data_IF_139685212775
#
_entry.id   IF_139685212775
#
_cell.length_a   1.000
_cell.length_b   1.000
_cell.length_c   1.000
_cell.angle_alpha   90.00
_cell.angle_beta   90.00
_cell.angle_gamma   90.00
#
_symmetry.space_group_name_H-M   'P 1'
#
loop_
_entity.id
_entity.type
_entity.pdbx_description
1 polymer ?
#
# COMPACT_ATOMS: atom_id res chain seq x y z
N UNK A 1 34.36 11.38 -12.76
CA UNK A 1 32.84 11.10 -13.75
C UNK A 1 32.51 9.63 -14.41
N UNK A 2 31.93 9.37 -13.75
CA UNK A 2 31.15 8.17 -13.51
C UNK A 2 30.70 7.93 -14.86
N UNK A 3 31.54 6.96 -15.72
CA UNK A 3 30.31 6.89 -16.83
C UNK A 3 29.23 5.74 -16.76
N UNK A 4 28.68 5.58 -16.44
CA UNK A 4 27.48 4.03 -16.06
C UNK A 4 27.08 4.03 -17.89
N UNK A 5 27.85 2.91 -18.11
CA UNK A 5 27.97 2.41 -19.54
C UNK A 5 26.15 1.89 -19.02
N UNK A 6 25.40 1.90 -20.46
CA UNK A 6 24.45 1.53 -20.22
C UNK A 6 24.18 -0.35 -19.79
N UNK A 7 25.62 -1.13 -20.61
CA UNK A 7 26.00 -2.04 -20.16
C UNK A 7 26.13 -2.59 -18.71
N UNK A 8 26.34 -1.79 -17.83
CA UNK A 8 26.82 -1.55 -16.11
C UNK A 8 25.63 -1.97 -15.38
N UNK A 9 24.61 -1.31 -16.19
CA UNK A 9 22.90 -1.22 -15.97
C UNK A 9 21.88 -2.35 -16.22
N UNK A 10 22.67 -3.48 -17.02
CA UNK A 10 22.11 -4.36 -17.59
C UNK A 10 21.79 -5.36 -16.24
N UNK A 11 23.80 -5.43 -15.96
CA UNK A 11 23.68 -6.69 -14.56
C UNK A 11 23.44 -6.17 -13.64
N UNK A 12 23.12 -5.27 -13.25
CA UNK A 12 22.29 -4.64 -11.94
C UNK A 12 20.67 -4.92 -11.63
N UNK A 13 20.09 -5.46 -12.63
CA UNK A 13 18.72 -5.59 -12.96
C UNK A 13 18.59 -6.83 -12.22
N UNK A 14 17.14 -6.38 -11.44
CA UNK A 14 16.89 -8.18 -11.12
C UNK A 14 15.41 -8.58 -12.50
N UNK A 15 15.33 -9.92 -12.35
CA UNK A 15 14.29 -10.27 -13.13
C UNK A 15 13.34 -9.65 -13.76
N UNK A 16 12.41 -9.21 -12.29
CA UNK A 16 10.98 -8.93 -12.28
C UNK A 16 10.61 -7.10 -13.37
N UNK A 17 12.41 -6.61 -13.22
CA UNK A 17 12.44 -5.14 -13.94
C UNK A 17 12.57 -5.53 -15.97
N UNK A 18 13.66 -6.93 -15.70
CA UNK A 18 13.79 -7.21 -17.03
C UNK A 18 12.86 -7.44 -17.68
N UNK A 19 11.99 -8.39 -17.23
CA UNK A 19 10.70 -9.18 -17.82
C UNK A 19 9.35 -8.13 -17.99
N UNK A 20 9.34 -7.18 -16.59
CA UNK A 20 8.73 -5.64 -17.09
C UNK A 20 8.58 -4.86 -18.53
N UNK A 21 9.88 -4.45 -18.54
CA UNK A 21 10.80 -4.33 -19.79
C UNK A 21 10.52 -4.90 -21.07
N UNK A 22 10.64 -5.92 -21.41
CA UNK A 22 9.95 -7.02 -22.38
C UNK A 22 8.24 -7.04 -22.11
N UNK A 23 8.03 -6.53 -21.79
CA UNK A 23 6.17 -6.42 -21.64
C UNK A 23 5.62 -7.42 -21.01
N UNK A 24 6.26 -8.25 -20.24
CA UNK A 24 6.46 -9.98 -19.85
C UNK A 24 5.98 -9.89 -18.05
N UNK A 25 4.51 -9.33 -17.66
CA UNK A 25 4.06 -9.20 -16.66
C UNK A 25 4.17 -9.69 -15.12
N UNK A 26 5.03 -9.95 -14.15
CA UNK A 26 5.26 -11.14 -13.08
C UNK A 26 4.68 -10.45 -11.99
N UNK A 27 3.50 -11.29 -11.61
CA UNK A 27 2.86 -10.93 -10.18
C UNK A 27 3.60 -10.54 -8.90
N UNK A 28 3.26 -9.33 -8.14
CA UNK A 28 3.98 -9.33 -7.38
C UNK A 28 3.20 -8.39 -5.95
N UNK A 29 3.16 -8.68 -4.81
CA UNK A 29 2.34 -8.11 -3.45
C UNK A 29 3.44 -6.86 -2.72
N UNK A 30 4.88 -7.53 -2.45
CA UNK A 30 5.47 -6.98 -1.52
C UNK A 30 6.30 -5.70 -2.58
N UNK A 31 6.64 -6.32 -3.67
CA UNK A 31 7.41 -5.24 -4.27
C UNK A 31 8.01 -3.92 -4.49
N UNK A 32 8.20 -3.11 -3.78
CA UNK A 32 8.63 -1.60 -4.40
C UNK A 32 10.31 -1.26 -4.55
N UNK A 33 10.14 -0.91 -5.91
CA UNK A 33 11.38 -0.38 -6.80
C UNK A 33 12.31 0.40 -5.94
N UNK A 34 13.80 -0.16 -5.33
CA UNK A 34 14.74 0.10 -4.32
C UNK A 34 14.17 0.49 -2.59
N UNK A 35 12.97 0.23 -2.74
CA UNK A 35 12.55 0.40 -1.59
C UNK A 35 12.22 -1.09 -0.61
N UNK A 36 11.95 -1.74 -1.36
CA UNK A 36 10.86 -3.31 -0.88
C UNK A 36 11.24 -3.98 -2.12
N UNK A 37 12.17 -4.88 -1.83
CA UNK A 37 12.89 -5.73 -2.34
C UNK A 37 13.21 -7.37 -2.27
N UNK A 38 12.28 -7.67 -0.57
CA UNK A 38 12.81 -8.60 -0.04
C UNK A 38 12.45 -9.69 -0.37
N UNK A 39 11.31 -10.05 -1.16
CA UNK A 39 10.48 -11.23 -1.80
C UNK A 39 9.35 -11.78 -0.78
N UNK A 40 9.06 -11.20 0.31
CA UNK A 40 8.46 -11.93 1.31
C UNK A 40 7.05 -12.52 0.95
N UNK A 41 6.54 -11.79 -0.43
CA UNK A 41 5.28 -12.55 -0.34
C UNK A 41 5.38 -13.98 -1.48
N UNK A 42 6.53 -14.05 -2.07
CA UNK A 42 6.84 -15.14 -3.04
C UNK A 42 5.56 -15.03 -4.19
N UNK A 43 5.07 -13.99 -4.36
CA UNK A 43 4.16 -14.30 -5.55
C UNK A 43 4.92 -14.09 -6.90
N UNK A 44 6.39 -13.70 -6.91
CA UNK A 44 7.13 -13.46 -8.25
C UNK A 44 8.01 -14.59 -8.41
N UNK A 45 7.64 -15.74 -7.99
CA UNK A 45 8.20 -16.93 -8.31
C UNK A 45 8.19 -17.18 -10.02
N UNK A 46 9.46 -17.02 -10.45
CA UNK A 46 9.95 -17.92 -11.71
C UNK A 46 10.88 -19.49 -11.80
N UNK A 47 10.72 -20.23 -12.78
CA UNK A 47 11.45 -21.20 -13.33
C UNK A 47 13.05 -20.58 -14.10
N UNK A 48 14.03 -21.02 -13.35
CA UNK A 48 15.27 -20.63 -14.14
C UNK A 48 15.90 -21.71 -14.80
N UNK A 49 16.09 -21.80 -16.19
CA UNK A 49 16.61 -23.40 -16.30
C UNK A 49 18.00 -23.57 -15.58
N UNK A 50 18.98 -24.53 -15.38
CA UNK A 50 19.63 -24.74 -14.67
C UNK A 50 19.63 -25.05 -13.12
N UNK A 51 18.64 -24.32 -12.95
CA UNK A 51 18.04 -24.32 -11.40
C UNK A 51 17.26 -24.88 -11.09
N UNK A 52 17.08 -25.98 -9.76
CA UNK A 52 16.04 -26.58 -9.10
C UNK A 52 15.07 -26.15 -9.00
N UNK A 53 15.31 -25.17 -7.75
CA UNK A 53 14.66 -24.15 -7.23
C UNK A 53 14.07 -23.38 -8.51
N UNK A 54 12.88 -22.99 -7.90
CA UNK A 54 12.22 -21.56 -7.75
C UNK A 54 12.81 -20.45 -7.68
N UNK A 55 12.80 -19.30 -8.22
CA UNK A 55 13.94 -18.09 -8.33
C UNK A 55 12.61 -17.22 -7.61
N UNK A 56 12.48 -15.86 -6.64
CA UNK A 56 11.75 -14.50 -7.04
C UNK A 56 12.64 -13.98 -7.70
N UNK A 57 11.69 -13.45 -8.58
CA UNK A 57 11.96 -12.27 -9.69
C UNK A 57 12.43 -10.82 -9.39
N UNK A 58 11.61 -10.83 -7.86
CA UNK A 58 12.08 -9.49 -7.77
C UNK A 58 13.17 -9.20 -6.79
N UNK A 59 14.49 -10.21 -6.57
CA UNK A 59 15.30 -9.85 -5.84
C UNK A 59 16.70 -10.81 -6.72
N UNK A 60 16.46 -11.57 -7.78
CA UNK A 60 17.45 -12.31 -8.34
C UNK A 60 17.59 -11.42 -9.63
N UNK A 61 18.98 -11.12 -9.34
CA UNK A 61 20.05 -10.70 -10.68
C UNK A 61 19.79 -10.81 -11.97
N UNK A 62 19.48 -10.44 -12.61
CA UNK A 62 19.57 -11.21 -14.28
C UNK A 62 21.36 -11.06 -14.69
N UNK A 63 21.77 -12.64 -14.95
CA UNK A 63 22.83 -12.60 -15.85
C UNK A 63 22.74 -13.47 -17.26
N UNK A 64 24.11 -12.78 -18.06
CA UNK A 64 24.00 -13.11 -19.26
C UNK A 64 23.77 -14.82 -19.32
N UNK A 65 23.24 -14.98 -20.54
CA UNK A 65 22.89 -16.31 -20.82
C UNK A 65 21.58 -16.63 -19.91
N UNK A 66 20.76 -16.06 -19.12
CA UNK A 66 19.86 -16.91 -18.19
C UNK A 66 18.45 -16.86 -18.63
N UNK A 67 18.01 -18.12 -19.13
CA UNK A 67 16.32 -18.56 -19.69
C UNK A 67 15.57 -18.59 -18.17
N UNK A 68 14.20 -17.68 -18.66
CA UNK A 68 13.52 -17.61 -17.36
C UNK A 68 11.88 -17.65 -18.37
N UNK A 69 11.89 -18.77 -17.39
CA UNK A 69 9.97 -19.02 -17.33
C UNK A 69 9.23 -18.67 -16.76
N UNK A 70 8.32 -17.68 -16.81
CA UNK A 70 7.67 -17.00 -15.84
C UNK A 70 6.12 -17.84 -15.47
N UNK A 71 5.46 -18.60 -16.25
CA UNK A 71 4.37 -19.11 -16.43
C UNK A 71 4.33 -20.48 -17.05
N UNK A 72 5.21 -21.12 -16.00
CA UNK A 72 4.97 -22.75 -16.13
C UNK A 72 4.43 -23.40 -15.25
N UNK A 73 3.19 -24.72 -15.43
CA UNK A 73 2.69 -25.72 -14.57
C UNK A 73 3.36 -25.19 -12.96
N UNK A 74 4.47 -25.68 -12.63
CA UNK A 74 5.11 -25.68 -11.68
C UNK A 74 5.64 -23.86 -11.17
N UNK A 75 5.91 -23.06 -11.95
CA UNK A 75 5.41 -21.46 -11.14
C UNK A 75 3.78 -21.15 -11.00
N UNK A 76 2.80 -21.69 -11.56
CA UNK A 76 1.69 -21.20 -11.34
C UNK A 76 1.10 -21.70 -10.53
N UNK A 77 1.56 -23.31 -9.93
CA UNK A 77 1.25 -24.17 -8.75
C UNK A 77 1.51 -23.21 -7.46
N UNK A 78 3.25 -23.16 -7.45
CA UNK A 78 3.59 -22.29 -6.53
C UNK A 78 3.12 -20.88 -6.03
N UNK A 79 2.77 -20.19 -7.16
CA UNK A 79 2.02 -18.68 -6.61
C UNK A 79 0.81 -19.36 -6.12
N UNK A 80 0.23 -20.02 -6.48
CA UNK A 80 -1.48 -20.56 -6.24
C UNK A 80 -1.24 -21.14 -4.88
N UNK A 81 0.06 -21.37 -4.11
CA UNK A 81 0.12 -22.25 -2.87
C UNK A 81 0.01 -20.94 -1.86
N UNK A 82 1.23 -20.17 -2.25
CA UNK A 82 1.50 -19.10 -1.67
C UNK A 82 0.23 -17.77 -1.05
N UNK A 83 -0.57 -17.88 -2.61
CA UNK A 83 -1.91 -16.59 -2.44
C UNK A 83 -2.38 -18.07 -1.17
N UNK A 84 -2.60 -18.84 -1.28
CA UNK A 84 -3.47 -19.50 -0.31
C UNK A 84 -3.18 -19.38 0.83
N UNK A 85 -1.75 -19.55 1.31
CA UNK A 85 -1.02 -19.04 2.28
C UNK A 85 -1.47 -17.80 3.01
N UNK A 86 -1.08 -16.60 2.05
CA UNK A 86 -1.73 -15.33 2.02
C UNK A 86 -2.84 -15.17 2.65
N UNK A 87 -4.09 -16.11 2.11
CA UNK A 87 -5.65 -15.79 2.41
C UNK A 87 -5.66 -16.70 3.82
N UNK A 88 -4.95 -17.23 4.12
CA UNK A 88 -5.74 -17.97 5.34
C UNK A 88 -5.29 -16.88 6.33
N UNK A 89 -4.33 -16.30 6.31
CA UNK A 89 -4.24 -15.65 7.29
C UNK A 89 -5.27 -13.90 7.32
N UNK A 90 -5.91 -13.86 5.90
CA UNK A 90 -6.50 -12.61 5.85
C UNK A 90 -8.15 -12.59 6.07
N UNK A 91 -8.58 -11.39 6.70
CA UNK A 91 -9.83 -11.38 6.87
C UNK A 91 -10.55 -11.24 5.29
N UNK A 92 -10.83 -11.70 4.67
CA UNK A 92 -11.60 -11.90 3.15
C UNK A 92 -12.97 -11.35 2.75
N UNK A 93 -13.09 -10.39 3.82
CA UNK A 93 -15.12 -9.47 3.56
C UNK A 93 -14.56 -8.44 3.12
N UNK A 94 -14.52 -8.78 1.57
CA UNK A 94 -14.29 -8.10 1.00
C UNK A 94 -15.30 -6.68 0.72
N UNK A 95 -16.52 -7.06 0.95
CA UNK A 95 -18.10 -6.88 0.22
C UNK A 95 -17.98 -4.62 1.50
N UNK A 96 -17.22 -5.51 2.68
CA UNK A 96 -17.35 -3.85 3.33
C UNK A 96 -15.97 -3.17 3.80
N UNK A 97 -14.90 -3.77 2.68
CA UNK A 97 -13.30 -3.55 2.58
C UNK A 97 -13.40 -2.54 2.12
N UNK A 98 -12.06 -1.50 2.02
CA UNK A 98 -12.31 -0.22 1.68
C UNK A 98 -11.61 -0.38 0.29
N UNK A 99 -10.59 -1.30 0.24
CA UNK A 99 -10.19 -1.67 -0.90
C UNK A 99 -10.75 -2.37 -1.90
N UNK A 100 -11.97 -2.58 -1.92
CA UNK A 100 -12.87 -3.73 -2.57
C UNK A 100 -12.81 -2.76 -3.98
N UNK A 101 -12.46 -3.88 -5.00
CA UNK A 101 -12.60 -3.22 -6.28
C UNK A 101 -11.12 -2.79 -6.53
N UNK A 102 -10.44 -2.15 -6.17
CA UNK A 102 -8.89 -1.85 -6.34
C UNK A 102 -8.31 -2.07 -5.00
N UNK A 103 -8.20 -3.51 -5.31
CA UNK A 103 -7.41 -4.46 -4.43
C UNK A 103 -6.22 -6.14 -5.08
N UNK A 104 -4.90 -4.86 -5.00
CA UNK A 104 -3.72 -6.06 -5.38
C UNK A 104 -3.85 -7.59 -5.14
N UNK A 105 -4.50 -7.89 -3.93
CA UNK A 105 -4.36 -9.18 -3.47
C UNK A 105 -5.88 -9.65 -3.85
N UNK A 106 -6.81 -8.99 -4.43
CA UNK A 106 -8.25 -9.31 -4.67
C UNK A 106 -7.79 -9.80 -6.30
N UNK A 107 -7.77 -8.84 -6.95
CA UNK A 107 -7.19 -9.10 -8.20
C UNK A 107 -6.32 -10.15 -8.50
N UNK A 108 -5.22 -10.72 -7.80
CA UNK A 108 -4.38 -12.20 -7.80
C UNK A 108 -5.09 -12.97 -7.53
N UNK A 109 -6.48 -13.09 -6.74
CA UNK A 109 -7.39 -14.19 -6.40
C UNK A 109 -7.85 -14.38 -7.69
N UNK A 110 -8.34 -13.67 -8.08
CA UNK A 110 -8.90 -13.74 -9.03
C UNK A 110 -8.64 -14.24 -10.62
N UNK A 111 -7.14 -13.86 -10.69
CA UNK A 111 -5.58 -14.10 -12.25
C UNK A 111 -5.82 -15.37 -11.60
N UNK A 112 -5.39 -15.91 -10.67
CA UNK A 112 -5.05 -17.45 -10.15
C UNK A 112 -6.49 -18.30 -9.96
N UNK A 113 -7.45 -17.59 -10.56
CA UNK A 113 -8.65 -18.61 -10.02
C UNK A 113 -8.63 -19.60 -8.57
N UNK A 114 -8.70 -18.70 -7.72
CA UNK A 114 -8.70 -18.72 -6.44
C UNK A 114 -9.74 -19.19 -6.30
N UNK A 115 -10.35 -20.13 -6.00
CA UNK A 115 -11.99 -20.91 -5.33
C UNK A 115 -12.00 -21.29 -4.13
N UNK A 116 -11.13 -22.03 -4.21
CA UNK A 116 -11.18 -23.04 -2.87
C UNK A 116 -9.65 -22.58 -1.60
N UNK A 117 -10.33 -22.15 -0.27
CA UNK A 117 -9.81 -22.47 0.53
C UNK A 117 -8.98 -23.49 1.17
N UNK A 118 -7.84 -23.79 1.30
CA UNK A 118 -7.74 -25.50 1.89
C UNK A 118 -7.35 -25.21 3.15
N UNK A 119 -6.95 -24.38 3.46
CA UNK A 119 -6.27 -24.09 4.81
C UNK A 119 -7.21 -23.44 5.89
N UNK A 120 -6.73 -23.78 7.04
CA UNK A 120 -7.86 -22.71 8.19
C UNK A 120 -7.75 -21.30 8.11
N UNK A 121 -9.12 -20.79 8.14
CA UNK A 121 -8.26 -19.14 7.87
C UNK A 121 -8.73 -19.00 9.52
N UNK A 122 -7.17 -18.01 9.26
CA UNK A 122 -7.02 -17.68 11.04
C UNK A 122 -6.65 -16.27 10.75
N UNK A 123 -7.30 -15.23 10.29
CA UNK A 123 -6.81 -13.93 10.39
C UNK A 123 -6.09 -13.37 11.65
N UNK A 124 -5.70 -12.80 12.10
CA UNK A 124 -4.88 -11.81 13.55
C UNK A 124 -6.14 -10.83 13.77
N UNK A 125 -6.35 -11.35 15.29
CA UNK A 125 -7.54 -10.48 15.90
C UNK A 125 -6.73 -9.40 16.89
N UNK A 126 -6.75 -7.84 16.03
CA UNK A 126 -6.48 -6.54 16.81
C UNK A 126 -7.73 -6.38 17.38
N UNK A 127 -7.57 -5.02 18.17
CA UNK A 127 -8.49 -3.85 18.22
C UNK A 127 -7.80 -2.78 17.38
N UNK A 128 -8.83 -2.37 16.46
CA UNK A 128 -9.12 -1.06 16.17
C UNK A 128 -9.24 0.09 16.78
N UNK A 129 -7.44 0.75 16.64
CA UNK A 129 -7.75 2.17 17.35
C UNK A 129 -7.91 3.15 16.19
N UNK A 130 -8.56 3.96 16.94
CA UNK A 130 -9.37 4.88 16.09
C UNK A 130 -8.73 6.73 16.64
N UNK A 131 -8.07 6.21 17.61
CA UNK A 131 -7.41 7.57 18.13
C UNK A 131 -6.70 8.40 17.24
N UNK A 132 -5.91 7.87 15.92
CA UNK A 132 -4.87 8.62 15.60
C UNK A 132 -5.55 8.19 14.14
N UNK A 133 -5.26 9.38 13.01
CA UNK A 133 -5.50 9.70 11.72
C UNK A 133 -5.17 8.54 10.73
N UNK A 134 -4.30 7.36 11.25
CA UNK A 134 -3.94 6.38 10.68
C UNK A 134 -4.29 4.89 11.67
N UNK A 135 -4.82 4.44 10.62
CA UNK A 135 -6.47 2.81 11.01
C UNK A 135 -5.45 2.06 10.97
N UNK A 136 -5.02 1.10 11.40
CA UNK A 136 -4.49 -0.30 11.32
C UNK A 136 -5.70 -1.32 11.65
N UNK A 137 -5.92 -2.14 10.44
CA UNK A 137 -6.69 -3.44 10.49
C UNK A 137 -5.73 -4.50 10.33
N UNK A 138 -5.17 -5.07 11.49
CA UNK A 138 -4.31 -6.61 11.42
C UNK A 138 -5.04 -7.75 10.87
N UNK A 139 -5.74 -7.56 10.86
CA UNK A 139 -6.58 -9.37 9.91
C UNK A 139 -6.75 -8.75 8.72
N UNK A 140 -6.69 -7.71 7.62
CA UNK A 140 -6.27 -7.19 6.46
C UNK A 140 -4.21 -7.20 5.82
N UNK A 141 -3.40 -7.44 7.00
CA UNK A 141 -2.33 -7.05 6.89
C UNK A 141 -1.85 -8.76 5.66
N UNK A 142 -1.11 -8.17 4.71
CA UNK A 142 -0.44 -9.46 4.43
C UNK A 142 1.05 -9.95 4.55
N UNK A 143 1.74 -9.10 5.50
CA UNK A 143 2.75 -9.35 5.59
C UNK A 143 3.52 -8.55 4.83
N UNK A 144 3.50 -7.36 3.61
CA UNK A 144 4.32 -7.49 2.72
C UNK A 144 5.63 -6.66 3.02
N UNK A 145 5.77 -6.01 4.17
CA UNK A 145 6.41 -5.04 4.88
C UNK A 145 6.86 -4.16 3.67
N UNK A 146 5.75 -3.24 2.97
CA UNK A 146 5.99 -1.97 2.28
C UNK A 146 6.04 -0.67 3.35
N UNK A 147 5.08 -0.82 4.31
CA UNK A 147 4.89 -0.05 5.28
C UNK A 147 6.05 0.21 6.28
N UNK A 148 6.39 -0.56 6.29
CA UNK A 148 7.91 -0.74 7.14
C UNK A 148 9.15 0.04 6.23
N UNK A 149 9.15 -0.72 5.14
CA UNK A 149 10.21 -0.19 4.32
C UNK A 149 10.31 1.49 3.97
N UNK A 150 8.63 1.75 3.63
CA UNK A 150 8.82 2.65 3.26
C UNK A 150 8.71 3.99 4.80
N UNK A 151 8.26 3.65 5.57
CA UNK A 151 8.38 4.65 6.60
C UNK A 151 10.13 5.15 7.67
N UNK A 152 10.82 3.21 6.94
CA UNK A 152 11.97 3.35 7.45
C UNK A 152 13.15 4.47 6.05
N UNK A 153 12.91 3.48 5.15
CA UNK A 153 13.93 4.36 4.17
C UNK A 153 13.81 5.75 3.52
N UNK A 154 12.57 6.32 3.21
CA UNK A 154 11.86 7.53 2.80
C UNK A 154 11.64 8.33 3.81
N UNK A 155 10.82 7.71 4.69
CA UNK A 155 10.69 9.11 6.09
C UNK A 155 11.63 8.93 6.97
N UNK A 156 12.16 8.35 7.16
CA UNK A 156 13.44 8.19 8.13
C UNK A 156 12.69 7.92 9.43
N UNK A 157 11.19 7.60 9.87
CA UNK A 157 10.62 7.61 10.70
C UNK A 157 10.60 6.03 11.78
N UNK A 158 10.95 5.22 10.75
CA UNK A 158 11.16 4.12 11.42
C UNK A 158 9.61 3.56 12.34
N UNK A 159 8.52 4.21 12.42
CA UNK A 159 7.55 3.59 13.38
C UNK A 159 7.00 2.39 12.99
N UNK A 160 7.14 1.46 12.28
CA UNK A 160 6.35 0.47 11.59
C UNK A 160 7.72 -0.50 11.79
N UNK A 161 7.17 -1.88 12.80
CA UNK A 161 7.95 -3.13 12.38
C UNK A 161 7.61 -4.24 12.24
N UNK A 162 8.55 -5.05 12.47
CA UNK A 162 7.94 -6.60 12.58
C UNK A 162 7.46 -7.41 13.80
N UNK A 163 6.79 -7.42 14.20
CA UNK A 163 6.71 -8.20 15.35
C UNK A 163 5.98 -9.22 15.21
N UNK A 164 6.14 -10.44 16.60
CA UNK A 164 6.02 -12.36 16.91
C UNK A 164 7.06 -12.97 16.01
N UNK A 165 6.92 -14.24 15.83
CA UNK A 165 7.54 -15.06 15.58
C UNK A 165 6.64 -15.93 14.80
N UNK A 166 6.85 -16.75 13.78
CA UNK A 166 6.37 -17.76 12.76
C UNK A 166 4.91 -17.32 12.81
N UNK A 167 3.86 -18.31 13.15
CA UNK A 167 2.53 -17.67 12.38
C UNK A 167 2.07 -16.87 13.16
N UNK A 168 2.49 -16.29 14.16
CA UNK A 168 2.43 -15.15 15.30
C UNK A 168 2.96 -13.87 14.51
N UNK A 169 3.84 -13.74 13.57
CA UNK A 169 4.68 -12.58 13.12
C UNK A 169 3.41 -11.72 12.20
N UNK A 170 3.32 -10.70 13.00
CA UNK A 170 2.62 -9.46 12.43
C UNK A 170 4.01 -8.30 11.61
N UNK A 171 3.04 -7.36 11.24
CA UNK A 171 3.59 -5.72 11.14
C UNK A 171 2.70 -4.88 12.14
N UNK A 172 3.53 -4.21 13.27
CA UNK A 172 3.32 -3.44 14.23
C UNK A 172 3.95 -2.14 14.47
N UNK A 173 3.58 -1.54 15.75
CA UNK A 173 4.30 0.03 15.72
C UNK A 173 5.56 -0.80 16.86
N UNK A 174 6.58 -0.61 16.51
CA UNK A 174 7.92 -0.70 16.81
C UNK A 174 7.72 -0.41 18.34
N UNK A 175 8.38 -1.67 19.38
CA UNK A 175 8.70 -1.49 20.82
C UNK A 175 7.06 -1.90 21.40
N UNK A 176 6.10 -2.14 20.30
CA UNK A 176 4.88 -2.49 21.41
C UNK A 176 4.00 -1.48 21.68
N UNK A 177 4.84 0.16 21.41
CA UNK A 177 3.99 1.37 21.40
C UNK A 177 2.65 1.39 20.67
N UNK A 178 1.93 2.37 21.48
CA UNK A 178 0.52 2.91 20.32
C UNK A 178 0.89 3.90 19.26
N UNK A 179 1.16 3.94 18.24
CA UNK A 179 1.08 5.53 17.19
C UNK A 179 0.60 6.86 18.06
N UNK A 180 -0.13 6.85 18.70
CA UNK A 180 0.18 7.88 19.18
C UNK A 180 1.37 8.61 20.72
N UNK A 181 1.99 7.59 20.46
CA UNK A 181 3.01 7.73 21.41
C UNK A 181 4.44 7.16 20.81
N UNK A 182 4.46 7.86 19.52
CA UNK A 182 5.44 7.32 18.91
C UNK A 182 5.33 9.28 18.05
N UNK A 183 6.52 9.73 17.48
CA UNK A 183 7.06 11.13 16.42
C UNK A 183 6.51 10.52 15.29
N UNK A 184 5.82 9.75 14.83
CA UNK A 184 4.52 9.54 13.56
C UNK A 184 4.39 10.88 13.25
N UNK A 185 4.60 11.25 11.56
CA UNK A 185 4.15 12.78 11.19
C UNK A 185 2.69 12.63 10.88
N UNK A 186 2.07 11.68 10.59
CA UNK A 186 1.11 11.18 9.83
C UNK A 186 0.73 11.65 8.86
N UNK A 187 2.26 11.22 7.72
CA UNK A 187 2.36 11.42 6.67
C UNK A 187 1.69 11.05 5.36
N UNK A 188 0.78 9.53 6.09
CA UNK A 188 -0.10 8.55 4.83
C UNK A 188 0.61 7.78 3.95
N UNK A 189 1.89 8.07 3.81
CA UNK A 189 2.67 7.02 2.98
C UNK A 189 3.05 5.50 3.20
N UNK A 190 2.64 4.70 4.52
CA UNK A 190 2.13 3.69 4.95
C UNK A 190 0.59 2.92 4.24
N UNK A 191 -0.26 4.13 4.02
CA UNK A 191 -1.40 3.94 3.84
C UNK A 191 -1.25 3.67 2.12
N UNK A 192 -0.67 5.08 1.36
CA UNK A 192 -0.94 4.91 0.32
C UNK A 192 -0.14 3.52 -0.60
N UNK A 193 1.17 2.75 -0.08
CA UNK A 193 1.85 1.65 -0.25
C UNK A 193 1.14 0.45 0.04
N UNK A 194 0.08 0.44 0.73
CA UNK A 194 -0.28 -0.83 1.77
C UNK A 194 -1.37 -1.31 0.46
N UNK A 195 -0.79 -2.55 -0.52
CA UNK A 195 -1.60 -3.15 -0.87
C UNK A 195 -2.88 -3.84 -0.70
N UNK A 196 -3.28 -3.82 0.24
CA UNK A 196 -4.59 -4.06 1.00
C UNK A 196 -5.31 -3.51 1.97
N UNK A 197 -6.49 -3.59 2.28
CA UNK A 197 -6.89 -2.38 4.04
C UNK A 197 -6.82 -2.38 5.05
N UNK A 198 -5.24 -2.73 5.05
CA UNK A 198 -5.35 -2.99 6.54
C UNK A 198 -4.74 -1.56 7.45
N UNK A 199 -4.00 -1.01 6.14
CA UNK A 199 -3.95 0.69 6.82
C UNK A 199 -4.31 1.66 5.90
N UNK A 200 -5.14 2.44 6.52
CA UNK A 200 -6.34 3.24 5.96
C UNK A 200 -6.30 4.38 6.62
N UNK A 201 -6.52 5.64 6.27
CA UNK A 201 -7.20 7.06 7.33
C UNK A 201 -8.87 6.79 8.10
N UNK A 202 -8.46 7.38 8.85
CA UNK A 202 -9.73 7.08 9.69
C UNK A 202 -11.14 7.69 9.17
N UNK A 203 -12.09 7.66 9.08
CA UNK A 203 -13.23 8.51 8.43
C UNK A 203 -13.65 9.20 9.55
N UNK A 204 -13.81 10.29 9.42
CA UNK A 204 -14.25 11.34 9.77
C UNK A 204 -15.93 12.24 9.61
N UNK A 205 -16.33 11.62 8.10
CA UNK A 205 -16.54 12.14 7.57
C UNK A 205 -18.57 12.50 8.62
N UNK A 206 -18.77 11.81 9.06
CA UNK A 206 -19.88 11.58 9.55
C UNK A 206 -19.90 12.63 10.86
N UNK A 207 -18.72 12.59 11.84
CA UNK A 207 -18.54 13.53 12.70
C UNK A 207 -18.33 15.08 12.03
N UNK A 208 -18.07 15.26 10.46
CA UNK A 208 -18.29 16.14 10.41
C UNK A 208 -19.50 16.85 10.12
N UNK A 209 -20.17 15.98 9.44
CA UNK A 209 -21.94 16.34 9.14
C UNK A 209 -22.67 16.32 10.06
N UNK A 210 -22.21 16.05 11.18
CA UNK A 210 -23.00 16.28 12.30
C UNK A 210 -22.32 17.54 12.71
N UNK A 211 -21.30 18.26 12.79
CA UNK A 211 -20.89 19.45 13.41
C UNK A 211 -21.65 20.62 12.59
N UNK A 212 -21.75 20.29 11.06
CA UNK A 212 -22.29 21.38 10.24
C UNK A 212 -23.96 21.36 10.04
N UNK A 213 -24.54 20.23 10.82
CA UNK A 213 -25.79 20.10 11.38
C UNK A 213 -26.62 20.74 12.57
N UNK A 214 -25.30 20.93 13.46
CA UNK A 214 -25.54 21.81 14.74
C UNK A 214 -25.69 22.96 14.53
N UNK A 215 -26.54 23.71 15.08
CA UNK A 215 -26.77 25.48 14.66
C UNK A 215 -25.71 26.20 15.84
N UNK A 216 -25.43 25.40 17.22
CA UNK A 216 -25.14 26.09 18.15
C UNK A 216 -23.56 26.06 17.64
N UNK A 217 -23.11 25.04 16.75
CA UNK A 217 -21.64 25.54 16.21
C UNK A 217 -20.91 26.25 14.97
N UNK A 218 -20.02 26.85 15.42
CA UNK A 218 -18.69 27.82 14.83
C UNK A 218 -18.31 26.52 13.70
N UNK A 219 -18.27 26.40 12.77
CA UNK A 219 -17.61 25.23 11.74
C UNK A 219 -16.61 25.87 11.29
N UNK A 220 -15.12 25.56 11.21
CA UNK A 220 -14.49 26.17 10.71
C UNK A 220 -13.22 25.38 9.59
N UNK A 221 -12.95 25.28 8.76
CA UNK A 221 -12.16 24.16 8.18
C UNK A 221 -10.91 24.80 7.21
N UNK A 222 -9.50 23.91 7.71
CA UNK A 222 -8.76 24.48 6.89
C UNK A 222 -8.08 23.54 6.09
N UNK A 223 -7.42 23.97 4.81
CA UNK A 223 -6.96 23.39 3.65
C UNK A 223 -5.47 23.38 3.47
N UNK A 224 -4.96 22.24 3.16
CA UNK A 224 -4.15 22.63 2.77
C UNK A 224 -3.40 22.07 1.54
N UNK A 225 -1.94 22.97 1.29
CA UNK A 225 -1.76 23.47 -0.04
C UNK A 225 -1.60 22.16 -1.02
N UNK A 226 -1.48 20.81 -0.76
CA UNK A 226 -1.62 19.87 -1.43
C UNK A 226 -2.75 19.66 -1.66
N UNK A 227 -3.65 19.82 -0.84
CA UNK A 227 -5.56 19.40 -1.10
C UNK A 227 -5.96 20.15 -2.08
N UNK A 228 -5.55 21.61 -1.74
CA UNK A 228 -5.83 22.95 -2.44
C UNK A 228 -5.93 22.39 -4.16
N UNK A 229 -4.62 22.09 -4.65
CA UNK A 229 -3.76 21.60 -6.00
C UNK A 229 -4.52 20.20 -6.56
N UNK A 230 -4.76 19.36 -5.66
CA UNK A 230 -5.26 18.28 -6.13
C UNK A 230 -6.45 18.04 -6.07
N UNK A 231 -7.59 18.61 -5.32
CA UNK A 231 -9.00 18.47 -5.09
C UNK A 231 -9.46 18.11 -5.85
N UNK A 232 -9.47 18.50 -7.14
CA UNK A 232 -10.42 18.65 -8.48
C UNK A 232 -9.79 17.26 -9.31
N UNK A 233 -8.68 16.50 -9.35
CA UNK A 233 -8.25 15.28 -9.77
C UNK A 233 -9.17 14.06 -9.55
N UNK A 234 -9.47 13.78 -8.23
CA UNK A 234 -10.54 13.04 -8.19
C UNK A 234 -12.06 13.36 -8.77
N UNK A 235 -12.39 14.34 -8.78
CA UNK A 235 -13.38 14.68 -9.16
C UNK A 235 -13.44 14.94 -10.90
N UNK A 236 -12.66 14.34 -11.50
CA UNK A 236 -12.41 14.56 -12.46
C UNK A 236 -12.74 16.18 -13.41
N UNK A 237 -12.26 16.51 -12.55
CA UNK A 237 -12.49 18.78 -13.18
C UNK A 237 -11.68 19.00 -13.78
N UNK A 238 -11.52 19.63 -14.65
CA UNK A 238 -10.52 20.18 -15.33
C UNK A 238 -9.61 21.44 -14.80
N UNK A 239 -8.38 21.21 -14.76
CA UNK A 239 -7.38 21.97 -14.37
C UNK A 239 -7.80 23.29 -14.01
N UNK A 240 -7.94 23.98 -15.59
CA UNK A 240 -8.98 25.53 -15.39
C UNK A 240 -9.25 25.38 -14.51
N UNK A 241 -10.55 24.70 -14.00
CA UNK A 241 -11.27 25.28 -13.54
C UNK A 241 -11.12 24.88 -11.80
N UNK A 242 -10.27 24.23 -11.83
CA UNK A 242 -9.79 24.07 -10.33
C UNK A 242 -9.05 24.97 -9.97
N UNK A 243 -9.99 26.00 -9.46
CA UNK A 243 -9.65 27.25 -8.89
C UNK A 243 -9.46 26.94 -7.49
N UNK A 244 -9.13 28.07 -6.54
CA UNK A 244 -9.05 28.19 -4.75
C UNK A 244 -10.43 28.78 -4.86
N UNK A 245 -10.74 29.89 -5.62
CA UNK A 245 -12.35 30.47 -4.81
C UNK A 245 -13.33 29.40 -5.54
N UNK A 246 -13.33 28.70 -6.32
CA UNK A 246 -14.37 27.45 -6.81
C UNK A 246 -14.38 26.14 -5.26
N UNK A 247 -12.78 25.76 -4.99
CA UNK A 247 -12.92 25.13 -3.49
C UNK A 247 -13.58 25.74 -2.99
N UNK A 248 -13.50 26.88 -2.32
CA UNK A 248 -13.70 27.58 -0.97
C UNK A 248 -15.08 28.01 -1.48
N UNK A 249 -15.56 27.99 -2.58
CA UNK A 249 -17.81 27.92 -2.79
C UNK A 249 -17.95 26.95 -2.14
N UNK A 250 -17.54 25.91 -3.18
CA UNK A 250 -17.74 24.42 -2.49
C UNK A 250 -17.90 23.92 -1.40
N UNK A 251 -16.96 23.97 -0.20
CA UNK A 251 -16.99 24.17 0.95
C UNK A 251 -17.98 25.02 1.92
N UNK A 252 -18.18 26.35 1.50
CA UNK A 252 -19.26 27.27 1.94
C UNK A 252 -20.50 26.76 1.84
N UNK A 253 -20.57 25.94 0.30
CA UNK A 253 -22.22 25.66 0.51
C UNK A 253 -22.34 24.06 0.71
N UNK A 254 -21.65 24.04 1.26
CA UNK A 254 -21.34 22.71 2.33
C UNK A 254 -22.02 22.53 3.17
N UNK A 255 -21.47 23.86 4.02
CA UNK A 255 -21.82 24.59 5.49
C UNK A 255 -21.39 25.01 6.23
N UNK A 256 -19.69 24.93 5.70
CA UNK A 256 -19.24 25.77 6.39
C UNK A 256 -18.86 27.10 6.96
N UNK A 257 -18.72 27.59 7.40
CA UNK A 257 -18.86 29.27 8.79
C UNK A 257 -17.23 29.39 8.25
N UNK A 258 -16.20 28.74 8.28
CA UNK A 258 -15.33 30.05 7.67
C UNK A 258 -14.06 28.79 6.48
N UNK A 259 -13.58 29.36 5.95
CA UNK A 259 -12.91 28.80 4.99
C UNK A 259 -11.43 29.51 5.38
N UNK A 260 -10.33 28.51 5.60
CA UNK A 260 -8.92 29.01 5.78
C UNK A 260 -7.93 28.34 4.68
N UNK A 261 -6.87 28.92 4.14
CA UNK A 261 -5.78 28.12 3.31
C UNK A 261 -4.59 28.52 4.11
N UNK A 262 -4.16 27.07 4.41
CA UNK A 262 -2.65 27.18 5.19
C UNK A 262 -1.64 28.16 4.68
N UNK A 263 -1.86 27.81 3.21
CA UNK A 263 -0.59 28.66 3.09
C UNK A 263 -0.43 29.96 2.98
N UNK A 264 -1.43 30.37 3.34
CA UNK A 264 -1.62 31.89 3.65
C UNK A 264 -1.16 32.69 4.87
N UNK A 265 -1.42 31.38 6.39
CA UNK A 265 -1.12 31.65 7.34
C UNK A 265 0.44 32.33 7.60
N UNK A 266 1.07 32.00 6.68
CA UNK A 266 2.56 32.35 6.80
C UNK A 266 3.10 33.34 5.78
N UNK A 267 1.96 34.55 5.58
CA UNK A 267 2.22 35.52 4.68
C UNK A 267 1.79 36.79 5.46
#
# INVERSE_FOLDING_TARGET
QGYSSAASDVYKRQILEAAGKAGIPIPHLCYLKEINEIAACRMCMVEIEDMERLAPACNTEVKEGMAVHTNTPRVRQARKTNLRLILSQHNSNCTVCIRSGNCELQKLSHDLNIHFQPYPVKPERSKINLDTPIVREASKCVKCMRCVQVCDKIQGMNIWDVAGTGSRTTVDIKNGRTLKDTDCTFCGQCVTHCPTGALTVRDDTIRVLRALADPEKITVVQVAPAVRVAWAEFMEIPTKLATTGRMVAALKTMGFDYVFDLSLIHI
#
